data_IF_855951268254
#
_entry.id   IF_855951268254
#
_cell.length_a   1.000
_cell.length_b   1.000
_cell.length_c   1.000
_cell.angle_alpha   90.00
_cell.angle_beta   90.00
_cell.angle_gamma   90.00
#
_symmetry.space_group_name_H-M   'P 1'
#
loop_
_entity.id
_entity.type
_entity.pdbx_description
1 polymer ?
#
# COMPACT_ATOMS: atom_id res chain seq x y z
N UNK A 1 6.86 21.22 21.07
CA UNK A 1 6.41 22.69 20.69
C UNK A 1 5.67 22.41 18.96
N UNK A 2 4.47 22.65 19.44
CA UNK A 2 3.31 22.10 18.29
C UNK A 2 1.93 22.27 19.15
N UNK A 3 0.49 21.89 18.34
CA UNK A 3 -0.61 21.47 18.51
C UNK A 3 -0.58 20.42 19.62
N UNK A 4 -1.14 20.75 20.39
CA UNK A 4 -1.84 20.00 21.56
C UNK A 4 -2.64 18.80 21.22
N UNK A 5 -2.14 17.30 21.60
CA UNK A 5 -2.93 16.36 21.35
C UNK A 5 -4.18 16.24 21.58
N UNK A 6 -5.63 15.66 21.54
CA UNK A 6 -6.91 15.06 21.64
C UNK A 6 -6.46 14.79 23.44
N UNK A 7 -5.68 14.28 24.24
CA UNK A 7 -5.78 14.14 25.39
C UNK A 7 -5.35 15.60 26.27
N UNK A 8 -4.35 16.24 25.43
CA UNK A 8 -4.23 17.39 26.76
C UNK A 8 -5.52 18.89 25.96
N UNK A 9 -6.12 18.24 25.05
CA UNK A 9 -7.18 19.28 24.58
C UNK A 9 -8.57 18.95 25.88
N UNK A 10 -8.32 17.99 25.89
CA UNK A 10 -9.57 17.12 27.26
C UNK A 10 -9.08 17.81 28.43
N UNK A 11 -7.89 17.70 28.89
CA UNK A 11 -7.67 18.21 29.80
C UNK A 11 -7.72 19.56 29.77
N UNK A 12 -7.26 20.56 29.31
CA UNK A 12 -7.45 22.08 28.92
C UNK A 12 -8.83 22.38 29.26
N UNK A 13 -10.07 21.78 28.30
CA UNK A 13 -11.40 22.16 28.93
C UNK A 13 -11.94 21.52 30.12
N UNK A 14 -11.18 20.43 30.41
CA UNK A 14 -11.77 20.29 32.04
C UNK A 14 -11.17 21.32 33.20
N UNK A 15 -9.88 22.07 32.97
CA UNK A 15 -9.71 23.29 33.45
C UNK A 15 -10.43 24.38 33.19
N UNK A 16 -11.41 24.20 32.21
CA UNK A 16 -12.14 25.51 31.24
C UNK A 16 -11.45 26.73 30.89
N UNK A 17 -10.09 26.45 30.30
CA UNK A 17 -9.49 26.84 30.16
C UNK A 17 -9.47 27.09 28.23
N UNK A 18 -8.74 28.19 27.44
CA UNK A 18 -8.81 28.51 26.18
C UNK A 18 -7.45 27.33 25.32
N UNK A 19 -8.32 26.79 24.64
CA UNK A 19 -7.00 25.85 23.94
C UNK A 19 -6.16 26.44 23.07
N UNK A 20 -6.42 27.52 22.16
CA UNK A 20 -5.20 28.27 21.84
C UNK A 20 -4.42 29.43 22.48
N UNK A 21 -4.27 29.05 23.76
CA UNK A 21 -3.42 29.89 24.60
C UNK A 21 -2.45 28.67 24.68
N UNK A 22 -2.58 26.94 24.44
CA UNK A 22 -1.88 26.49 24.39
C UNK A 22 -1.05 26.12 23.38
N UNK A 23 -1.18 26.65 22.17
CA UNK A 23 -1.03 26.58 20.84
C UNK A 23 0.42 27.40 20.87
N UNK A 24 1.46 26.89 20.28
CA UNK A 24 2.98 27.24 19.54
C UNK A 24 3.07 28.41 19.11
N UNK A 25 3.50 29.22 19.44
CA UNK A 25 3.49 30.54 18.34
C UNK A 25 4.13 30.21 17.91
N UNK A 26 4.46 29.55 16.73
CA UNK A 26 4.81 29.39 15.31
C UNK A 26 3.31 28.79 14.51
N UNK A 27 2.44 28.69 15.10
CA UNK A 27 1.10 28.54 14.28
C UNK A 27 0.38 30.08 14.51
N UNK A 28 0.44 30.80 15.09
CA UNK A 28 -0.06 31.96 14.89
C UNK A 28 -0.50 33.17 13.64
N UNK A 29 -1.13 33.62 13.54
CA UNK A 29 -1.17 34.05 12.50
C UNK A 29 0.21 34.94 12.26
N UNK A 30 -0.40 35.60 13.26
CA UNK A 30 1.52 36.96 13.20
C UNK A 30 2.85 36.39 12.56
N UNK A 31 3.10 34.78 13.15
CA UNK A 31 4.37 34.21 13.11
C UNK A 31 4.35 33.83 11.47
N UNK A 32 2.97 33.50 10.78
CA UNK A 32 2.85 33.23 9.58
C UNK A 32 3.29 34.66 8.90
N UNK A 33 2.43 35.44 8.63
CA UNK A 33 2.80 36.91 8.22
C UNK A 33 4.07 37.15 8.40
N UNK A 34 4.68 37.00 9.34
CA UNK A 34 6.55 37.27 9.42
C UNK A 34 7.32 36.43 8.86
N UNK A 35 6.78 34.59 8.49
CA UNK A 35 7.51 34.45 7.54
C UNK A 35 7.46 34.35 6.20
N UNK A 36 6.22 34.86 6.00
CA UNK A 36 5.81 35.18 4.46
C UNK A 36 5.69 36.82 3.97
N UNK A 37 6.69 37.31 4.99
CA UNK A 37 6.24 38.78 5.17
C UNK A 37 6.97 39.19 3.71
N UNK A 38 8.31 38.17 3.21
CA UNK A 38 9.25 38.46 2.21
C UNK A 38 8.61 37.64 1.39
N UNK A 39 8.33 38.04 -0.12
CA UNK A 39 8.47 37.60 -1.41
C UNK A 39 9.34 36.26 -1.29
N UNK A 40 8.81 34.88 -1.42
CA UNK A 40 8.92 33.76 -2.10
C UNK A 40 9.11 33.66 -3.36
N UNK A 41 10.87 33.84 -4.02
CA UNK A 41 10.49 33.97 -5.40
C UNK A 41 10.32 32.41 -5.75
N UNK A 42 10.06 32.30 -7.22
CA UNK A 42 9.68 31.24 -7.80
C UNK A 42 11.40 30.99 -8.50
N UNK A 43 11.60 29.60 -7.84
CA UNK A 43 13.07 29.08 -8.28
C UNK A 43 12.50 28.87 -9.94
N UNK A 44 13.37 29.00 -10.81
CA UNK A 44 13.62 28.61 -12.22
C UNK A 44 13.50 27.02 -12.36
N UNK A 45 12.64 26.93 -13.65
CA UNK A 45 12.27 25.47 -13.67
C UNK A 45 13.51 24.88 -14.01
N UNK A 46 13.21 23.16 -13.69
CA UNK A 46 14.61 22.25 -13.83
C UNK A 46 15.28 22.12 -15.05
N UNK A 47 14.49 22.50 -16.10
CA UNK A 47 14.95 22.74 -17.23
C UNK A 47 16.17 23.57 -17.36
N UNK A 48 16.42 25.09 -16.52
CA UNK A 48 17.65 25.52 -16.21
C UNK A 48 18.13 25.57 -15.34
N UNK A 49 18.21 24.70 -14.51
CA UNK A 49 19.24 24.16 -13.62
C UNK A 49 20.06 23.49 -14.20
N UNK A 50 21.75 24.22 -13.34
CA UNK A 50 23.19 23.31 -14.04
C UNK A 50 23.21 21.64 -13.47
N UNK A 51 23.53 21.26 -14.58
CA UNK A 51 23.81 19.62 -14.69
C UNK A 51 24.70 19.31 -13.55
N UNK A 52 24.31 18.87 -12.52
CA UNK A 52 25.20 18.18 -11.68
C UNK A 52 26.11 17.12 -12.24
N UNK A 53 27.68 17.84 -11.67
CA UNK A 53 28.95 16.67 -11.96
C UNK A 53 28.68 15.55 -11.42
N UNK A 54 28.52 15.45 -10.13
CA UNK A 54 27.78 14.33 -9.21
C UNK A 54 27.34 12.98 -10.06
N UNK A 55 27.79 11.69 -9.62
CA UNK A 55 27.27 10.88 -9.92
C UNK A 55 25.70 10.40 -9.06
N UNK A 56 24.84 9.93 -9.84
CA UNK A 56 23.45 9.84 -9.62
C UNK A 56 23.24 8.96 -8.48
N UNK A 57 22.50 9.33 -7.23
CA UNK A 57 22.57 8.35 -5.71
C UNK A 57 22.10 7.21 -6.49
N UNK A 58 22.32 5.91 -5.74
CA UNK A 58 21.92 4.57 -6.61
C UNK A 58 20.63 4.93 -6.01
N UNK A 59 19.72 3.76 -6.95
CA UNK A 59 18.51 3.50 -6.62
C UNK A 59 18.47 2.85 -5.10
N UNK A 60 17.35 3.25 -4.20
CA UNK A 60 17.01 2.17 -2.41
C UNK A 60 17.13 1.05 -3.74
N UNK A 61 17.79 0.03 -2.52
CA UNK A 61 18.02 -0.98 -2.48
C UNK A 61 16.76 -1.90 -2.56
N UNK A 62 16.06 -2.06 -3.57
CA UNK A 62 14.57 -2.77 -3.03
C UNK A 62 15.20 -3.76 -2.22
N UNK A 63 15.04 -3.53 -0.76
CA UNK A 63 14.99 -5.20 0.02
C UNK A 63 13.76 -5.31 -0.49
N UNK A 64 13.27 -6.83 -1.17
CA UNK A 64 11.99 -6.82 -1.74
C UNK A 64 11.15 -7.30 -1.00
N UNK A 65 10.14 -6.86 -0.93
CA UNK A 65 8.70 -6.75 0.01
C UNK A 65 8.71 -8.23 1.12
N UNK A 66 9.45 -8.41 1.44
CA UNK A 66 9.65 -9.64 2.79
C UNK A 66 8.81 -8.95 3.30
N UNK A 67 7.46 -8.49 3.79
CA UNK A 67 6.23 -8.52 4.20
C UNK A 67 6.62 -9.34 5.56
N UNK A 68 7.56 -8.95 6.79
CA UNK A 68 7.53 -9.39 8.00
C UNK A 68 5.98 -10.01 8.22
N UNK A 69 6.35 -11.47 8.24
CA UNK A 69 4.79 -11.72 8.32
C UNK A 69 4.25 -11.60 9.77
N UNK A 70 2.90 -10.99 9.23
CA UNK A 70 1.82 -10.87 10.43
C UNK A 70 2.49 -11.22 11.63
N UNK A 71 2.60 -10.51 12.72
CA UNK A 71 3.37 -11.48 14.03
C UNK A 71 1.88 -11.86 14.34
N UNK A 72 2.37 -13.17 14.88
CA UNK A 72 1.01 -13.79 15.50
C UNK A 72 0.22 -12.77 17.33
N UNK A 73 -0.87 -12.59 16.89
CA UNK A 73 -1.30 -11.51 17.96
C UNK A 73 -1.64 -12.51 18.92
N UNK A 74 -1.41 -13.71 18.94
CA UNK A 74 -1.47 -14.61 20.60
C UNK A 74 -0.22 -15.30 20.47
N UNK A 75 0.09 -15.46 22.04
CA UNK A 75 1.04 -16.57 22.13
C UNK A 75 1.08 -17.85 21.94
N UNK A 76 1.75 -18.91 21.47
CA UNK A 76 1.81 -20.32 21.40
C UNK A 76 1.59 -20.88 22.75
N UNK A 77 0.47 -21.19 22.90
CA UNK A 77 0.19 -21.86 24.24
C UNK A 77 1.36 -23.43 24.47
N UNK A 78 1.69 -23.61 25.37
CA UNK A 78 2.90 -24.99 26.01
C UNK A 78 1.83 -26.10 25.78
N UNK A 79 2.26 -27.23 25.73
CA UNK A 79 1.59 -29.00 25.29
C UNK A 79 0.42 -28.90 26.14
N UNK A 80 0.83 -28.50 27.82
CA UNK A 80 -0.05 -28.61 29.00
C UNK A 80 -0.94 -27.97 29.59
N UNK A 81 -0.72 -26.29 28.38
CA UNK A 81 -1.66 -25.18 29.06
C UNK A 81 -3.23 -25.87 27.78
N UNK A 82 -4.34 -25.59 28.95
CA UNK A 82 -5.66 -25.63 28.79
C UNK A 82 -6.05 -25.10 27.25
N UNK A 83 -6.70 -26.17 26.65
CA UNK A 83 -7.01 -25.29 24.70
C UNK A 83 -5.38 -25.37 24.25
N UNK A 84 -4.45 -25.62 24.48
CA UNK A 84 -3.52 -26.42 23.72
C UNK A 84 -3.79 -27.26 22.15
N UNK A 85 -4.76 -28.02 22.81
CA UNK A 85 -5.08 -29.31 21.96
C UNK A 85 -6.65 -28.28 20.89
N UNK A 86 -6.08 -28.79 19.98
CA UNK A 86 -7.35 -28.37 18.82
C UNK A 86 -8.52 -29.50 18.68
N UNK A 87 -9.22 -29.23 19.57
CA UNK A 87 -10.48 -29.92 20.32
C UNK A 87 -11.69 -29.24 18.97
N UNK A 88 -11.27 -28.70 18.70
CA UNK A 88 -12.45 -28.15 17.42
C UNK A 88 -12.46 -28.81 15.68
N UNK A 89 -13.86 -29.19 16.03
CA UNK A 89 -14.09 -29.79 14.64
C UNK A 89 -13.47 -29.34 13.42
N UNK A 90 -12.89 -29.63 12.28
CA UNK A 90 -12.36 -29.58 10.81
C UNK A 90 -13.68 -29.34 10.45
N UNK A 91 -13.88 -27.67 9.78
CA UNK A 91 -15.25 -27.61 9.19
C UNK A 91 -15.08 -28.84 7.62
N UNK A 92 -16.34 -29.20 7.77
CA UNK A 92 -16.14 -29.86 6.29
C UNK A 92 -16.92 -29.30 4.98
N UNK A 93 -16.14 -28.58 4.21
CA UNK A 93 -16.63 -27.52 3.33
C UNK A 93 -17.88 -28.59 2.65
N UNK A 94 -18.83 -27.98 1.67
CA UNK A 94 -19.54 -28.81 0.94
C UNK A 94 -18.86 -28.63 -0.63
N UNK A 95 -18.87 -29.41 -1.88
CA UNK A 95 -18.37 -29.36 -2.39
C UNK A 95 -18.95 -28.09 -3.38
N UNK A 96 -18.26 -27.04 -4.28
CA UNK A 96 -19.82 -26.13 -4.86
C UNK A 96 -19.87 -26.86 -6.17
N UNK A 97 -21.17 -26.73 -6.63
CA UNK A 97 -21.69 -26.92 -7.47
C UNK A 97 -21.69 -25.73 -8.69
N UNK A 98 -21.79 -26.51 -9.83
CA UNK A 98 -21.32 -25.36 -11.19
C UNK A 98 -22.26 -24.79 -11.31
N UNK A 99 -22.86 -23.56 -11.37
CA UNK A 99 -23.98 -22.73 -11.22
C UNK A 99 -24.61 -22.53 -12.66
N UNK A 100 -24.34 -23.21 -13.57
CA UNK A 100 -24.67 -23.39 -14.90
C UNK A 100 -24.72 -25.04 -15.28
N UNK A 101 -24.85 -25.96 -14.43
CA UNK A 101 -24.95 -27.62 -14.67
C UNK A 101 -25.22 -28.40 -13.53
N UNK A 102 -25.35 -27.40 -12.26
CA UNK A 102 -25.56 -28.16 -10.88
C UNK A 102 -24.60 -29.54 -10.25
N UNK A 103 -23.85 -29.63 -11.24
CA UNK A 103 -23.49 -30.99 -11.28
C UNK A 103 -22.24 -30.80 -9.92
N UNK A 104 -21.34 -31.70 -8.92
CA UNK A 104 -20.64 -31.51 -8.36
C UNK A 104 -19.29 -31.79 -8.61
N UNK A 105 -18.19 -31.11 -9.09
CA UNK A 105 -16.90 -31.37 -9.28
C UNK A 105 -16.63 -31.73 -10.17
N UNK A 106 -16.66 -30.29 -11.43
CA UNK A 106 -15.97 -30.13 -12.43
C UNK A 106 -15.34 -28.24 -12.50
N UNK A 107 -14.12 -28.07 -12.36
CA UNK A 107 -13.86 -27.13 -12.63
C UNK A 107 -13.75 -26.34 -14.30
N UNK A 108 -14.64 -25.24 -14.32
CA UNK A 108 -14.90 -24.52 -15.57
C UNK A 108 -13.81 -24.09 -16.67
N UNK A 109 -12.35 -23.71 -16.30
CA UNK A 109 -11.37 -24.01 -16.34
C UNK A 109 -10.83 -25.16 -17.80
N UNK A 110 -11.55 -26.12 -17.88
CA UNK A 110 -11.40 -27.20 -18.43
C UNK A 110 -11.69 -27.53 -19.96
N UNK A 111 -13.69 -26.31 -19.85
CA UNK A 111 -14.44 -26.49 -20.69
C UNK A 111 -13.51 -25.71 -21.74
N UNK A 112 -13.11 -24.21 -21.49
CA UNK A 112 -13.31 -23.04 -22.30
C UNK A 112 -11.52 -23.71 -23.11
N UNK A 113 -11.08 -24.83 -22.85
CA UNK A 113 -9.78 -24.38 -23.61
C UNK A 113 -9.74 -25.15 -24.62
N UNK A 114 -11.01 -25.84 -25.11
CA UNK A 114 -11.07 -26.79 -26.36
C UNK A 114 -11.24 -26.23 -27.56
N UNK A 115 -11.49 -24.52 -27.65
CA UNK A 115 -11.92 -24.00 -28.76
C UNK A 115 -11.19 -22.74 -29.42
N UNK A 116 -9.86 -22.68 -29.40
CA UNK A 116 -8.63 -21.57 -29.94
C UNK A 116 -7.72 -22.58 -30.54
N UNK A 117 -7.38 -22.94 -31.50
CA UNK A 117 -6.33 -23.65 -32.15
C UNK A 117 -5.00 -22.74 -32.11
N UNK A 118 -3.67 -22.84 -32.01
CA UNK A 118 -2.64 -22.32 -31.34
C UNK A 118 -2.13 -22.25 -32.97
N UNK A 119 -2.44 -22.60 -34.43
CA UNK A 119 -1.50 -21.75 -35.45
C UNK A 119 -1.76 -20.21 -35.76
N UNK A 120 -2.94 -19.48 -35.59
CA UNK A 120 -3.53 -18.02 -35.27
C UNK A 120 -2.65 -17.22 -34.29
N UNK A 121 -2.09 -17.79 -33.34
CA UNK A 121 -1.27 -17.23 -32.47
C UNK A 121 0.13 -16.97 -32.79
N UNK A 122 0.42 -18.11 -33.46
CA UNK A 122 2.23 -17.67 -33.76
C UNK A 122 2.23 -16.78 -35.27
N UNK A 123 1.36 -17.05 -35.83
CA UNK A 123 1.51 -15.53 -37.04
C UNK A 123 1.43 -14.14 -36.42
N UNK A 124 0.80 -14.07 -35.47
CA UNK A 124 0.56 -12.79 -35.11
C UNK A 124 1.86 -12.20 -34.25
N UNK A 125 3.01 -13.44 -34.00
CA UNK A 125 4.00 -13.06 -33.35
C UNK A 125 4.91 -12.52 -34.26
N UNK A 126 4.67 -13.22 -35.06
CA UNK A 126 5.94 -13.21 -36.27
C UNK A 126 5.85 -11.52 -37.12
N UNK A 127 4.46 -11.06 -37.45
CA UNK A 127 4.16 -10.03 -37.80
C UNK A 127 4.67 -8.78 -37.15
N UNK A 128 4.08 -8.52 -35.39
CA UNK A 128 4.77 -7.85 -34.36
C UNK A 128 6.52 -7.64 -34.23
N UNK A 129 6.98 -8.41 -34.38
CA UNK A 129 8.25 -9.01 -34.26
C UNK A 129 9.24 -8.03 -35.56
N UNK A 130 8.31 -8.60 -37.32
CA UNK A 130 9.21 -7.34 -38.05
C UNK A 130 8.62 -6.22 -37.52
N UNK A 131 7.53 -5.64 -37.43
CA UNK A 131 7.37 -4.08 -37.05
C UNK A 131 8.45 -3.34 -36.53
N UNK A 132 9.13 -4.33 -35.29
CA UNK A 132 9.79 -3.68 -34.15
C UNK A 132 11.48 -3.37 -34.71
N UNK A 133 11.47 -3.62 -36.08
CA UNK A 133 13.25 -4.40 -36.77
C UNK A 133 13.06 -2.60 -37.53
N UNK A 134 12.17 -2.32 -38.21
CA UNK A 134 12.16 -0.93 -39.36
C UNK A 134 11.95 0.12 -38.47
N UNK A 135 12.23 0.27 -37.06
CA UNK A 135 12.02 2.09 -36.60
C UNK A 135 13.79 1.97 -35.53
#
# INVERSE_FOLDING_TARGET
>A
MGIPCKHAIAAIRAKKDIILNYVDNCYKVETYRRIYEHAILLINGPQIWAKSTKVPPLPPTIIGNKKRGRKQKARRKEADEVGANRTKMKRKQQSLDCSTCNKPGEDMKKRDKKKLDKKELDKKKQLDKKKCFEL
#
